data_IF_617539065625
#
_entry.id   IF_617539065625
#
_cell.length_a   1.000
_cell.length_b   1.000
_cell.length_c   1.000
_cell.angle_alpha   90.00
_cell.angle_beta   90.00
_cell.angle_gamma   90.00
#
_symmetry.space_group_name_H-M   'P 1'
#
loop_
_entity.id
_entity.type
_entity.pdbx_description
1 polymer ?
#
# COMPACT_ATOMS: atom_id res chain seq x y z
N UNK A 1 -10.68 8.72 14.71
CA UNK A 1 -9.99 7.67 15.36
C UNK A 1 -10.93 6.10 14.69
N UNK A 2 -11.69 5.89 14.45
CA UNK A 2 -12.04 4.64 14.03
C UNK A 2 -11.28 4.79 12.85
N UNK A 3 -11.44 5.85 11.50
CA UNK A 3 -11.01 5.03 10.88
C UNK A 3 -9.56 4.78 10.54
N UNK A 4 -8.85 6.28 11.15
CA UNK A 4 -7.53 5.94 11.39
C UNK A 4 -6.87 4.53 12.39
N UNK A 5 -7.46 4.05 13.23
CA UNK A 5 -7.41 2.45 13.66
C UNK A 5 -7.72 1.79 12.26
N UNK A 6 -8.11 1.18 12.10
CA UNK A 6 -8.76 0.25 10.44
C UNK A 6 -7.47 0.61 9.51
N UNK A 7 -7.34 1.70 9.03
CA UNK A 7 -5.88 2.33 8.34
C UNK A 7 -4.59 1.72 8.55
N UNK A 8 -4.87 1.90 9.79
CA UNK A 8 -3.48 1.16 10.53
C UNK A 8 -3.32 -0.18 10.34
N UNK A 9 -4.54 -0.84 10.63
CA UNK A 9 -4.92 -2.34 10.69
C UNK A 9 -4.63 -2.76 9.27
N UNK A 10 -5.05 -2.36 8.39
CA UNK A 10 -4.70 -2.20 6.81
C UNK A 10 -3.35 -2.26 6.47
N UNK A 11 -2.54 -0.95 6.58
CA UNK A 11 -1.37 -0.94 6.81
C UNK A 11 -0.14 -2.00 6.87
N UNK A 12 -0.31 -2.05 8.28
CA UNK A 12 0.20 -3.59 8.66
C UNK A 12 0.13 -5.10 8.26
N UNK A 13 -1.11 -5.47 8.14
CA UNK A 13 -1.55 -6.23 7.35
C UNK A 13 -1.03 -6.30 5.24
N UNK A 14 -1.09 -5.49 5.25
CA UNK A 14 -0.94 -4.87 3.83
C UNK A 14 0.70 -5.42 3.56
N UNK A 15 1.41 -4.56 4.54
CA UNK A 15 3.21 -4.67 4.64
C UNK A 15 3.51 -6.06 4.83
N UNK A 16 2.66 -7.02 5.37
CA UNK A 16 3.13 -8.50 6.30
C UNK A 16 2.46 -9.19 4.93
N UNK A 17 1.37 -9.17 4.06
CA UNK A 17 1.43 -9.50 3.05
C UNK A 17 2.46 -8.96 1.56
N UNK A 18 3.11 -7.83 1.51
CA UNK A 18 4.19 -7.71 0.61
C UNK A 18 5.12 -8.40 0.85
N UNK A 19 5.85 -8.80 1.85
CA UNK A 19 6.84 -9.56 2.36
C UNK A 19 6.46 -10.58 2.64
N UNK A 20 5.55 -11.25 3.28
CA UNK A 20 5.49 -12.70 2.65
C UNK A 20 5.07 -13.36 1.01
N UNK A 21 4.58 -12.49 0.37
CA UNK A 21 4.81 -12.58 -1.42
C UNK A 21 5.87 -12.03 -2.25
N UNK A 22 7.02 -11.66 -0.95
CA UNK A 22 8.51 -10.98 -1.91
C UNK A 22 7.79 -9.54 -2.83
N UNK A 23 6.86 -9.09 -2.51
CA UNK A 23 6.28 -7.70 -3.67
C UNK A 23 6.68 -6.29 -2.74
N UNK A 24 7.14 -6.32 -2.28
CA UNK A 24 8.05 -5.47 -1.16
C UNK A 24 8.50 -3.90 -2.45
N UNK A 25 9.30 -4.49 -3.51
CA UNK A 25 9.92 -3.58 -3.81
C UNK A 25 9.11 -3.63 -5.03
N UNK A 26 7.96 -3.53 -5.16
CA UNK A 26 6.49 -3.65 -6.58
C UNK A 26 6.19 -2.10 -6.36
N UNK A 27 5.62 -1.90 -7.07
CA UNK A 27 4.57 -0.75 -7.34
C UNK A 27 3.37 -0.94 -6.67
N UNK A 28 3.28 -2.16 -5.96
CA UNK A 28 2.15 -2.62 -4.73
C UNK A 28 2.78 -2.16 -3.57
N UNK A 29 2.99 -1.76 -3.25
CA UNK A 29 4.01 -1.02 -1.89
C UNK A 29 3.38 0.58 -2.05
N UNK A 30 4.06 1.25 -3.11
CA UNK A 30 3.33 2.40 -3.15
C UNK A 30 1.58 2.51 -3.58
N UNK A 31 1.01 1.61 -4.28
CA UNK A 31 -0.42 1.79 -4.30
C UNK A 31 -0.84 1.93 -2.69
N UNK A 32 -0.44 0.84 -1.92
CA UNK A 32 -0.89 0.42 -0.53
C UNK A 32 -0.73 1.71 0.39
N UNK A 33 0.31 2.43 0.22
CA UNK A 33 0.72 3.93 1.24
C UNK A 33 -0.49 4.97 0.48
N UNK A 34 -0.94 4.78 -0.89
CA UNK A 34 -1.76 5.31 -1.32
C UNK A 34 -2.84 5.29 -0.76
N UNK A 35 -3.28 3.87 -0.73
CA UNK A 35 -5.03 3.60 -0.40
C UNK A 35 -5.27 3.63 0.84
N UNK A 36 -4.57 3.55 1.82
CA UNK A 36 -3.94 3.43 3.31
C UNK A 36 -3.63 4.99 4.21
N UNK A 37 -2.50 4.95 3.82
CA UNK A 37 -1.60 6.61 4.29
C UNK A 37 -2.80 8.16 4.00
N UNK A 38 -3.37 8.35 2.59
CA UNK A 38 -3.47 9.40 2.31
C UNK A 38 -4.33 10.11 3.02
N UNK A 39 -5.78 9.38 3.55
CA UNK A 39 -6.63 10.12 3.71
C UNK A 39 -6.28 10.02 5.38
N UNK A 40 -6.14 9.49 6.17
CA UNK A 40 -6.12 9.08 7.37
C UNK A 40 -4.84 10.71 7.90
N UNK A 41 -3.89 10.38 7.33
CA UNK A 41 -3.09 11.63 6.56
C UNK A 41 -3.79 12.89 7.47
N UNK A 42 -4.39 12.73 6.02
CA UNK A 42 -5.08 14.70 5.75
C UNK A 42 -5.64 14.87 7.32
N UNK A 43 -6.61 14.00 7.92
CA UNK A 43 -7.32 13.73 9.09
C UNK A 43 -6.16 14.19 10.18
N UNK A 44 -5.11 13.71 10.99
CA UNK A 44 -4.42 13.93 11.89
C UNK A 44 -4.09 15.09 11.35
N UNK A 45 -3.33 15.32 10.44
CA UNK A 45 -3.45 16.96 10.13
C UNK A 45 -4.04 18.42 10.30
N UNK A 46 -5.12 17.68 9.66
CA UNK A 46 -6.57 18.99 9.76
C UNK A 46 -7.06 18.65 11.36
N UNK A 47 -7.21 17.68 12.13
CA UNK A 47 -7.19 17.58 13.89
C UNK A 47 -6.12 18.69 14.20
N UNK A 48 -4.96 18.33 14.42
CA UNK A 48 -3.49 18.74 14.92
C UNK A 48 -3.85 20.42 14.50
N UNK A 49 -3.38 20.23 13.30
CA UNK A 49 -3.87 22.24 12.90
C UNK A 49 -5.10 22.90 13.71
N UNK A 50 -6.73 22.06 13.66
CA UNK A 50 -7.30 22.75 14.40
C UNK A 50 -7.19 22.98 15.61
N UNK A 51 -6.14 21.78 16.61
CA UNK A 51 -6.19 21.93 17.90
C UNK A 51 -5.06 22.97 18.44
N UNK A 52 -3.52 23.14 17.32
CA UNK A 52 -2.63 24.07 17.56
C UNK A 52 -2.65 25.42 16.91
N UNK A 53 -3.50 25.86 16.32
CA UNK A 53 -3.92 27.30 15.25
C UNK A 53 -5.78 28.29 15.67
N UNK A 54 -6.79 26.45 15.95
CA UNK A 54 -7.89 27.15 15.95
C UNK A 54 -8.38 27.39 14.75
N UNK A 55 -7.91 26.98 13.70
CA UNK A 55 -8.08 27.23 12.51
C UNK A 55 -8.78 25.66 11.59
N UNK A 56 -10.26 26.00 11.68
CA UNK A 56 -10.54 24.53 10.48
C UNK A 56 -9.92 24.91 9.31
N UNK A 57 -9.28 23.82 8.87
CA UNK A 57 -8.64 23.58 7.34
C UNK A 57 -8.75 22.59 6.65
N UNK A 58 -9.41 22.26 5.66
CA UNK A 58 -9.35 20.96 5.23
C UNK A 58 -7.76 20.39 4.21
N UNK A 59 -7.52 19.52 4.64
CA UNK A 59 -6.46 19.03 4.14
C UNK A 59 -6.03 18.14 3.08
N UNK A 60 -5.73 18.68 1.96
CA UNK A 60 -5.73 17.72 0.51
C UNK A 60 -4.23 17.44 0.19
N UNK A 61 -4.34 16.58 -0.90
CA UNK A 61 -3.08 16.32 -1.59
C UNK A 61 -1.82 17.80 -2.15
N UNK A 62 -3.49 18.78 -2.46
CA UNK A 62 -2.82 20.01 -2.85
C UNK A 62 -2.05 20.95 -1.78
N UNK A 63 -2.68 21.71 -0.71
CA UNK A 63 -2.04 22.04 0.40
C UNK A 63 -0.84 21.34 1.43
N UNK A 64 -1.23 19.87 1.38
CA UNK A 64 -0.86 18.79 2.58
C UNK A 64 0.68 19.56 3.04
N UNK A 65 1.87 20.08 2.20
CA UNK A 65 3.27 20.27 2.35
C UNK A 65 2.14 21.80 3.04
N UNK A 66 2.19 22.60 2.84
CA UNK A 66 1.59 24.02 3.40
C UNK A 66 1.28 23.87 5.12
N UNK A 67 0.34 22.85 4.60
CA UNK A 67 -0.22 22.36 6.36
C UNK A 67 0.78 21.99 7.47
N UNK A 68 1.70 21.22 6.61
CA UNK A 68 2.76 20.67 7.69
C UNK A 68 3.80 21.39 8.19
N UNK A 69 4.06 22.46 6.93
CA UNK A 69 4.78 23.51 7.33
C UNK A 69 4.22 24.29 8.37
N UNK A 70 2.89 24.79 8.34
CA UNK A 70 2.42 25.72 9.45
C UNK A 70 1.81 24.85 10.53
N UNK A 71 1.91 23.93 10.60
CA UNK A 71 2.22 23.29 12.19
C UNK A 71 3.20 22.74 12.70
N UNK A 72 4.28 23.11 11.97
CA UNK A 72 5.79 22.76 12.15
C UNK A 72 6.12 24.18 12.61
N UNK A 73 5.69 25.48 12.36
CA UNK A 73 6.11 26.41 12.79
C UNK A 73 5.30 27.10 13.58
N UNK A 74 3.73 26.65 14.05
CA UNK A 74 2.90 26.58 15.98
C UNK A 74 3.27 25.61 16.50
N UNK A 75 3.91 24.56 16.77
CA UNK A 75 4.02 23.47 17.45
C UNK A 75 5.29 23.53 17.91
N UNK A 76 6.48 23.56 16.81
CA UNK A 76 7.75 23.21 16.55
C UNK A 76 8.04 21.93 15.88
N UNK A 77 9.14 21.61 15.09
CA UNK A 77 9.71 20.55 13.87
C UNK A 77 9.45 19.13 14.46
N UNK A 78 10.19 19.60 15.85
CA UNK A 78 10.45 17.97 16.55
C UNK A 78 9.07 17.37 17.48
N UNK A 79 7.79 18.04 17.62
CA UNK A 79 6.24 17.33 17.87
C UNK A 79 5.86 17.19 16.58
N UNK A 80 5.98 17.06 15.36
CA UNK A 80 5.68 16.76 14.29
C UNK A 80 6.54 16.13 13.35
N UNK A 81 7.44 15.22 13.90
CA UNK A 81 8.51 14.71 13.31
C UNK A 81 7.93 13.69 12.30
N UNK A 82 7.01 12.96 13.23
CA UNK A 82 6.45 12.07 12.66
C UNK A 82 5.56 11.59 11.39
N UNK A 83 4.88 12.86 11.73
CA UNK A 83 4.11 13.21 10.53
C UNK A 83 4.76 13.99 9.18
N UNK A 84 5.40 13.89 9.41
CA UNK A 84 6.97 15.08 8.23
C UNK A 84 7.26 13.65 7.78
N UNK A 85 7.98 12.62 8.84
CA UNK A 85 8.45 11.75 7.96
C UNK A 85 7.51 10.66 7.30
N UNK A 86 6.17 10.42 7.99
CA UNK A 86 5.29 9.79 7.47
C UNK A 86 4.47 10.49 6.25
N UNK A 87 4.74 11.68 6.16
CA UNK A 87 4.16 12.25 4.44
C UNK A 87 5.52 12.13 3.82
N UNK A 88 6.43 12.38 4.14
CA UNK A 88 8.04 12.07 2.81
C UNK A 88 7.97 10.31 2.52
N UNK A 89 7.71 9.38 3.20
CA UNK A 89 7.89 7.91 2.95
C UNK A 89 6.40 7.89 2.00
N UNK A 90 5.36 8.30 2.36
CA UNK A 90 4.64 8.81 1.13
C UNK A 90 4.46 9.00 -0.38
N UNK A 91 5.10 10.30 -0.31
CA UNK A 91 5.61 11.19 -1.15
C UNK A 91 6.37 10.63 -2.31
N UNK A 92 7.73 9.70 -1.47
CA UNK A 92 8.59 9.17 -2.03
C UNK A 92 8.37 8.41 -3.75
N UNK A 93 7.31 8.26 -4.12
CA UNK A 93 7.03 7.13 -5.25
C UNK A 93 6.15 8.16 -6.12
N UNK A 94 6.25 9.53 -6.02
CA UNK A 94 5.90 10.85 -6.90
C UNK A 94 6.90 11.11 -7.64
N UNK A 95 8.01 11.50 -7.03
CA UNK A 95 9.01 12.09 -7.11
C UNK A 95 9.98 11.55 -8.76
N UNK A 96 10.04 10.06 -8.08
CA UNK A 96 11.04 9.49 -8.97
C UNK A 96 10.39 9.04 -10.89
N UNK A 97 8.89 9.65 -10.78
CA UNK A 97 8.14 9.32 -12.23
C UNK A 97 9.25 10.96 -12.94
N UNK A 98 8.56 12.19 -12.37
CA UNK A 98 9.65 13.27 -12.73
C UNK A 98 10.84 13.70 -12.92
N UNK A 99 11.63 12.51 -12.30
CA UNK A 99 13.31 12.50 -12.36
C UNK A 99 14.03 11.60 -13.44
N UNK A 100 12.98 10.81 -14.36
CA UNK A 100 13.84 10.01 -15.21
C UNK A 100 13.55 10.44 -16.59
N UNK A 101 13.30 11.79 -17.08
CA UNK A 101 13.19 12.21 -18.10
C UNK A 101 14.23 13.44 -18.42
N UNK A 102 14.80 13.65 -17.06
CA UNK A 102 16.14 14.65 -16.94
C UNK A 102 17.80 13.77 -16.47
N UNK A 103 18.58 13.50 -17.96
CA UNK A 103 19.31 13.23 -17.63
C UNK A 103 20.40 12.47 -18.71
N UNK A 104 20.66 13.01 -19.95
CA UNK A 104 21.47 13.00 -20.95
C UNK A 104 23.12 13.02 -20.31
N UNK A 105 24.17 11.44 -20.37
CA UNK A 105 25.02 11.20 -19.99
C UNK A 105 26.71 12.53 -20.55
N UNK A 106 27.16 12.96 -19.80
CA UNK A 106 28.10 13.48 -20.30
C UNK A 106 29.26 13.72 -19.29
N UNK A 107 30.60 13.21 -19.30
CA UNK A 107 31.73 13.39 -18.74
C UNK A 107 32.08 14.34 -17.93
N UNK A 108 33.05 14.18 -16.66
CA UNK A 108 34.40 12.74 -16.93
C UNK A 108 35.14 13.04 -15.83
N UNK A 109 35.73 12.43 -15.07
CA UNK A 109 36.69 12.04 -13.77
C UNK A 109 37.44 13.28 -13.91
N UNK A 110 37.80 13.66 -12.00
CA UNK A 110 38.89 13.54 -11.73
C UNK A 110 38.97 13.78 -10.23
N UNK A 111 39.71 13.18 -9.26
CA UNK A 111 39.75 13.10 -7.54
C UNK A 111 40.59 14.03 -7.27
N UNK A 112 40.26 14.81 -5.83
CA UNK A 112 41.13 15.91 -5.14
C UNK A 112 40.72 15.19 -3.71
N UNK A 113 41.57 15.13 -2.91
CA UNK A 113 42.03 14.58 -1.88
C UNK A 113 42.23 15.42 -1.20
N UNK A 114 41.65 14.52 0.69
CA UNK A 114 41.91 15.32 1.82
C UNK A 114 41.27 16.47 2.44
N UNK A 115 40.11 15.70 3.30
CA UNK A 115 40.80 15.99 4.94
C UNK A 115 39.72 16.01 5.72
N UNK A 116 40.21 14.91 6.74
CA UNK A 116 39.22 14.40 7.76
C UNK A 116 38.75 15.42 8.91
N UNK A 117 37.34 15.43 9.07
CA UNK A 117 36.63 15.84 10.34
C UNK A 117 35.54 14.83 10.70
N UNK A 118 36.22 13.53 11.70
CA UNK A 118 35.10 13.09 12.39
C UNK A 118 33.76 14.23 12.69
N UNK A 119 32.31 13.90 11.96
CA UNK A 119 31.40 14.13 12.81
C UNK A 119 30.92 12.98 12.40
N UNK A 120 30.64 12.30 13.41
CA UNK A 120 29.55 11.18 14.13
C UNK A 120 28.08 12.05 13.78
N UNK A 121 27.61 12.21 12.58
CA UNK A 121 26.46 12.46 12.08
C UNK A 121 25.92 10.63 12.71
N UNK A 122 25.19 11.00 13.36
CA UNK A 122 24.19 9.28 13.65
C UNK A 122 23.37 9.85 12.28
N UNK A 123 23.59 9.29 10.88
CA UNK A 123 22.78 9.57 9.66
C UNK A 123 21.12 8.79 10.89
N UNK A 124 20.56 9.30 11.02
CA UNK A 124 19.13 8.90 11.24
C UNK A 124 18.37 8.38 10.02
N UNK A 125 19.02 7.01 9.84
CA UNK A 125 18.13 6.38 8.77
C UNK A 125 17.39 7.17 8.16
N UNK A 126 17.50 7.04 6.71
CA UNK A 126 16.39 7.95 6.64
C UNK A 126 15.05 6.65 6.01
N UNK A 127 14.14 7.18 6.63
CA UNK A 127 13.14 6.28 7.12
C UNK A 127 12.42 5.50 5.72
N UNK A 128 12.01 4.74 5.73
CA UNK A 128 11.71 3.86 4.16
C UNK A 128 10.32 3.61 4.21
N UNK A 129 9.40 2.86 3.07
CA UNK A 129 8.70 2.28 3.09
C UNK A 129 8.11 0.93 4.31
N UNK A 130 9.50 0.82 4.48
CA UNK A 130 9.23 -0.54 5.87
C UNK A 130 9.25 0.29 6.78
N UNK A 131 9.67 0.77 7.35
CA UNK A 131 8.97 1.83 8.43
C UNK A 131 7.60 2.50 8.33
N UNK A 132 6.92 2.29 7.60
CA UNK A 132 5.41 3.40 7.29
C UNK A 132 4.43 2.65 8.44
N UNK A 133 4.57 1.80 8.87
CA UNK A 133 3.54 1.28 9.71
C UNK A 133 3.63 1.85 11.23
N UNK A 134 5.43 2.10 11.11
CA UNK A 134 5.94 2.54 13.04
C UNK A 134 5.51 3.90 12.32
N UNK A 135 5.68 4.55 11.96
CA UNK A 135 5.74 6.03 11.70
C UNK A 135 4.29 6.11 11.06
N UNK A 136 3.33 5.64 10.77
CA UNK A 136 1.60 5.68 11.05
C UNK A 136 1.20 5.99 12.36
N UNK A 137 2.09 4.86 13.59
CA UNK A 137 1.20 4.51 14.51
C UNK A 137 1.81 5.98 15.67
N UNK A 138 3.21 6.25 15.00
CA UNK A 138 3.96 7.69 15.99
C UNK A 138 2.90 8.87 15.37
N UNK A 139 3.13 8.77 14.04
CA UNK A 139 2.09 10.15 13.87
C UNK A 139 0.81 10.35 14.30
N UNK A 140 0.21 9.25 14.45
CA UNK A 140 -1.21 8.79 15.69
C UNK A 140 -1.27 9.16 16.73
N UNK A 141 -0.26 8.55 17.40
CA UNK A 141 0.06 9.27 19.13
C UNK A 141 0.50 10.77 18.88
N UNK A 142 1.15 11.31 18.45
CA UNK A 142 0.79 12.44 18.24
C UNK A 142 0.28 13.42 17.52
N UNK A 143 -1.08 12.89 17.53
CA UNK A 143 -2.37 13.34 16.98
C UNK A 143 -3.05 12.66 18.21
N UNK A 144 -2.51 12.19 19.70
CA UNK A 144 -3.61 11.61 20.78
C UNK A 144 -4.45 10.76 19.91
N UNK A 145 -4.62 9.76 18.99
CA UNK A 145 -5.08 8.93 18.53
C UNK A 145 -4.44 7.95 18.28
N UNK A 146 -4.86 6.61 19.75
CA UNK A 146 -4.68 5.36 20.12
C UNK A 146 -4.88 4.81 18.96
N UNK A 147 -3.51 3.81 18.68
CA UNK A 147 -4.00 2.79 17.59
C UNK A 147 -3.71 1.38 18.49
N UNK A 148 -4.16 0.60 18.49
CA UNK A 148 -4.02 -0.66 18.82
C UNK A 148 -3.24 -1.85 17.92
N UNK A 149 -2.19 -2.54 18.55
CA UNK A 149 -1.24 -3.20 17.51
C UNK A 149 -2.14 -4.69 16.86
N UNK A 150 -1.65 -4.86 16.18
CA UNK A 150 -2.39 -6.19 15.18
C UNK A 150 -1.29 -7.02 15.58
N UNK A 151 -2.09 -7.60 16.38
CA UNK A 151 -1.87 -9.46 17.08
C UNK A 151 -2.66 -10.37 16.43
N UNK A 152 -1.86 -11.91 16.61
CA UNK A 152 -2.10 -12.86 15.61
C UNK A 152 -3.64 -13.10 16.21
N UNK A 153 -4.25 -12.95 16.90
CA UNK A 153 -5.87 -12.73 17.11
C UNK A 153 -6.62 -12.13 16.11
N UNK A 154 -5.81 -10.73 16.43
CA UNK A 154 -6.85 -9.84 15.14
C UNK A 154 -6.41 -10.46 14.02
N UNK A 155 -5.36 -10.74 13.17
CA UNK A 155 -5.01 -11.28 12.13
C UNK A 155 -5.26 -12.81 11.70
N UNK A 156 -5.98 -13.50 12.63
CA UNK A 156 -6.53 -14.64 12.24
C UNK A 156 -8.19 -14.41 12.15
N UNK A 157 -8.65 -12.97 12.79
CA UNK A 157 -10.12 -12.81 12.99
C UNK A 157 -10.30 -12.16 11.34
N UNK A 158 -9.41 -11.21 11.08
CA UNK A 158 -9.51 -10.45 9.65
C UNK A 158 -9.16 -11.15 8.90
N UNK A 159 -8.15 -12.47 8.60
CA UNK A 159 -8.31 -13.56 7.63
C UNK A 159 -9.78 -13.86 7.72
N UNK A 160 -10.86 -14.56 8.72
CA UNK A 160 -11.96 -15.26 8.87
C UNK A 160 -12.95 -14.07 7.76
N UNK A 161 -12.59 -12.98 8.28
CA UNK A 161 -13.34 -11.70 7.69
C UNK A 161 -13.53 -11.73 6.37
N UNK A 162 -12.30 -11.33 5.76
CA UNK A 162 -12.13 -11.18 4.68
C UNK A 162 -12.05 -12.67 3.63
N UNK A 163 -12.02 -13.79 4.06
CA UNK A 163 -12.55 -15.08 3.22
C UNK A 163 -14.24 -15.21 3.28
N UNK A 164 -14.53 -14.49 4.22
CA UNK A 164 -16.33 -14.81 4.29
C UNK A 164 -16.98 -13.07 3.81
N UNK A 165 -16.48 -12.39 3.41
CA UNK A 165 -16.30 -10.78 2.69
C UNK A 165 -16.35 -11.20 1.24
N UNK A 166 -14.72 -11.71 1.00
CA UNK A 166 -14.81 -12.41 -0.11
C UNK A 166 -15.76 -13.11 -1.06
N UNK A 167 -15.61 -13.99 -0.45
CA UNK A 167 -16.79 -15.26 -1.15
C UNK A 167 -17.75 -14.72 -0.92
N UNK A 168 -18.64 -14.11 -0.36
CA UNK A 168 -20.15 -13.20 -0.45
C UNK A 168 -19.85 -12.76 -2.03
N UNK A 169 -19.01 -11.58 -1.87
CA UNK A 169 -19.13 -10.93 -3.31
C UNK A 169 -18.93 -11.98 -4.19
N UNK A 170 -17.70 -12.54 -4.72
CA UNK A 170 -17.63 -13.45 -5.61
C UNK A 170 -18.96 -13.75 -6.04
N UNK A 171 -19.79 -14.44 -4.71
CA UNK A 171 -20.88 -15.21 -5.61
C UNK A 171 -21.96 -14.32 -6.11
N UNK A 172 -21.89 -12.81 -6.03
CA UNK A 172 -22.72 -11.96 -6.64
C UNK A 172 -22.72 -11.77 -8.12
N UNK A 173 -21.31 -11.62 -8.06
CA UNK A 173 -20.47 -11.58 -9.49
C UNK A 173 -21.84 -12.82 -10.73
N UNK A 174 -21.42 -11.90 -12.05
CA UNK A 174 -21.48 -12.88 -12.97
C UNK A 174 -20.24 -12.82 -14.01
N UNK A 175 -19.93 -13.97 -14.43
CA UNK A 175 -18.54 -14.02 -15.32
C UNK A 175 -18.23 -12.31 -16.64
N UNK A 176 -19.44 -11.95 -16.33
CA UNK A 176 -19.26 -10.85 -17.25
C UNK A 176 -18.21 -9.71 -16.25
N UNK A 177 -18.09 -9.85 -15.54
CA UNK A 177 -17.40 -8.88 -14.48
C UNK A 177 -16.28 -9.80 -13.85
N UNK A 178 -15.50 -10.05 -15.49
CA UNK A 178 -14.17 -10.30 -15.69
C UNK A 178 -13.37 -10.25 -14.50
N UNK A 179 -13.03 -8.80 -14.88
CA UNK A 179 -11.64 -8.31 -13.98
C UNK A 179 -12.18 -8.10 -12.71
N UNK A 180 -13.39 -8.55 -12.51
CA UNK A 180 -13.89 -8.51 -10.76
C UNK A 180 -13.31 -9.48 -9.72
N UNK A 181 -13.93 -11.06 -10.82
CA UNK A 181 -14.55 -12.13 -10.76
C UNK A 181 -12.67 -12.41 -10.67
N UNK A 182 -11.86 -12.22 -11.63
CA UNK A 182 -10.71 -12.44 -11.19
C UNK A 182 -9.82 -12.06 -10.13
N UNK A 183 -10.21 -11.02 -10.13
CA UNK A 183 -9.67 -10.06 -8.65
C UNK A 183 -10.01 -10.71 -7.20
N UNK A 184 -10.85 -10.60 -7.11
CA UNK A 184 -11.65 -11.49 -5.75
C UNK A 184 -11.33 -12.96 -6.08
N UNK A 185 -11.24 -13.82 -6.89
CA UNK A 185 -10.55 -15.30 -7.04
C UNK A 185 -8.77 -14.99 -6.20
N UNK A 186 -8.34 -14.24 -7.02
CA UNK A 186 -6.99 -13.93 -6.63
C UNK A 186 -7.27 -13.84 -5.11
N UNK A 187 -7.42 -12.94 -5.07
CA UNK A 187 -7.61 -12.84 -2.78
C UNK A 187 -8.35 -13.64 -2.36
N UNK A 188 -8.92 -14.22 -2.87
CA UNK A 188 -9.49 -16.00 -2.04
C UNK A 188 -8.08 -16.83 -1.89
N UNK A 189 -7.47 -17.11 -2.99
CA UNK A 189 -6.65 -18.14 -2.90
C UNK A 189 -5.46 -17.67 -1.71
N UNK A 190 -5.08 -16.61 -1.83
CA UNK A 190 -4.15 -15.69 -1.23
C UNK A 190 -4.62 -15.91 0.26
N UNK A 191 -5.50 -15.60 0.80
CA UNK A 191 -6.24 -15.58 1.60
C UNK A 191 -5.91 -17.37 2.27
N UNK A 192 -6.51 -18.27 1.20
CA UNK A 192 -6.05 -20.05 1.79
C UNK A 192 -4.37 -19.98 1.64
N UNK A 193 -4.04 -19.41 1.43
CA UNK A 193 -2.27 -19.54 1.46
C UNK A 193 -1.90 -18.53 2.92
N UNK A 194 -2.85 -17.73 3.41
CA UNK A 194 -2.71 -16.99 4.42
C UNK A 194 -2.50 -15.66 4.34
N UNK A 195 -2.12 -15.46 3.49
CA UNK A 195 -1.65 -13.98 3.24
C UNK A 195 -2.79 -13.19 3.01
N UNK A 196 -3.37 -12.21 3.85
CA UNK A 196 -4.26 -11.16 4.41
C UNK A 196 -3.95 -9.38 3.87
N UNK A 197 -4.20 -9.18 3.64
CA UNK A 197 -4.46 -7.45 3.14
C UNK A 197 -3.64 -6.84 2.01
N UNK A 198 -3.27 -7.90 1.30
CA UNK A 198 -2.37 -7.65 -0.27
C UNK A 198 -3.55 -6.56 -0.71
N UNK A 199 -3.15 -5.83 -0.88
CA UNK A 199 -3.80 -4.25 -1.58
C UNK A 199 -3.00 -4.13 -3.33
N UNK A 200 -3.99 -4.36 -4.34
CA UNK A 200 -3.66 -4.09 -5.78
C UNK A 200 -4.78 -3.51 -6.56
N UNK A 201 -4.44 -2.83 -7.59
CA UNK A 201 -5.55 -2.48 -7.92
C UNK A 201 -6.43 -3.41 -9.24
N UNK A 202 -7.16 -3.27 -10.31
CA UNK A 202 -7.82 -3.79 -10.79
C UNK A 202 -7.59 -3.29 -12.22
N UNK A 203 -6.36 -3.57 -12.04
CA UNK A 203 -5.33 -3.47 -13.60
C UNK A 203 -4.51 -4.76 -14.11
N UNK A 204 -3.96 -5.08 -15.28
CA UNK A 204 -3.28 -6.25 -15.35
C UNK A 204 -2.20 -6.35 -15.04
N UNK A 205 -1.17 -4.97 -15.13
CA UNK A 205 0.22 -5.20 -14.45
C UNK A 205 0.32 -5.56 -12.92
N UNK A 206 -0.67 -5.45 -12.45
CA UNK A 206 -0.80 -5.34 -10.91
C UNK A 206 -1.24 -7.73 -10.79
N UNK A 207 -1.95 -7.64 -11.62
CA UNK A 207 -2.51 -9.56 -11.57
C UNK A 207 -1.43 -9.97 -11.82
N UNK A 208 -0.14 -9.87 -12.88
CA UNK A 208 0.79 -10.00 -13.64
C UNK A 208 1.87 -10.37 -12.05
N UNK A 209 2.18 -9.72 -11.28
CA UNK A 209 2.82 -9.25 -9.74
C UNK A 209 2.22 -10.31 -8.73
N UNK A 210 0.59 -10.29 -8.51
CA UNK A 210 0.12 -11.12 -7.59
C UNK A 210 0.18 -12.47 -8.15
N UNK A 211 -0.39 -12.64 -9.27
CA UNK A 211 0.11 -13.98 -9.56
C UNK A 211 1.20 -14.90 -9.21
N UNK A 212 2.23 -14.58 -9.80
CA UNK A 212 3.73 -14.45 -9.39
C UNK A 212 3.93 -15.02 -8.23
N UNK A 213 3.43 -14.87 -7.27
CA UNK A 213 3.43 -14.80 -5.39
C UNK A 213 1.97 -15.82 -5.32
N UNK A 214 1.54 -16.74 -6.26
CA UNK A 214 0.59 -17.74 -5.52
C UNK A 214 1.86 -18.42 -5.31
N UNK A 215 1.65 -19.64 -4.57
CA UNK A 215 1.94 -20.82 -3.77
C UNK A 215 1.82 -22.08 -4.87
N UNK A 216 0.40 -22.08 -5.50
CA UNK A 216 0.44 -23.38 -6.17
C UNK A 216 0.69 -22.51 -7.38
N UNK A 217 1.60 -23.93 -8.15
CA UNK A 217 2.05 -23.69 -9.41
C UNK A 217 0.95 -23.90 -10.69
N UNK A 218 -0.09 -25.02 -10.40
CA UNK A 218 -1.16 -25.04 -11.07
C UNK A 218 -2.35 -24.38 -11.51
N UNK A 219 -2.13 -24.04 -10.25
CA UNK A 219 -3.42 -22.56 -10.09
C UNK A 219 -2.54 -21.45 -10.79
N UNK A 220 -1.26 -21.18 -10.18
CA UNK A 220 -0.65 -19.96 -10.95
C UNK A 220 -0.34 -19.90 -12.37
N UNK A 221 -0.16 -20.94 -12.98
CA UNK A 221 0.04 -21.26 -14.77
C UNK A 221 -1.69 -20.70 -15.25
N UNK A 222 -3.02 -21.60 -14.43
CA UNK A 222 -4.37 -20.85 -14.93
C UNK A 222 -4.40 -19.33 -14.61
N UNK A 223 -3.88 -18.86 -13.95
CA UNK A 223 -4.24 -17.37 -12.91
C UNK A 223 -3.38 -16.20 -14.59
N UNK A 224 -1.93 -17.04 -14.90
CA UNK A 224 -1.48 -16.46 -15.62
C UNK A 224 -2.18 -16.38 -17.07
N UNK A 225 -2.89 -17.64 -17.54
CA UNK A 225 -3.33 -17.81 -18.70
C UNK A 225 -5.14 -16.33 -18.69
N UNK A 226 -5.24 -16.48 -17.64
CA UNK A 226 -6.42 -15.66 -17.30
C UNK A 226 -5.86 -14.35 -16.94
N UNK A 227 -5.12 -13.77 -17.07
CA UNK A 227 -4.35 -12.46 -16.85
C UNK A 227 -4.34 -12.24 -18.52
N UNK A 228 -3.61 -13.80 -19.10
CA UNK A 228 -3.38 -12.94 -21.00
C UNK A 228 -4.98 -12.99 -21.34
N UNK A 229 -5.57 -13.38 -21.20
CA UNK A 229 -7.08 -13.27 -22.02
C UNK A 229 -7.81 -11.86 -21.75
N UNK A 230 -7.76 -11.78 -20.31
CA UNK A 230 -7.68 -10.41 -20.01
C UNK A 230 -7.59 -9.35 -20.49
N UNK A 231 -6.42 -9.60 -21.08
CA UNK A 231 -5.47 -8.06 -21.93
C UNK A 231 -5.79 -8.50 -23.15
N UNK A 232 -5.75 -9.04 -24.07
CA UNK A 232 -5.83 -9.99 -25.48
C UNK A 232 -7.16 -9.34 -25.82
N UNK A 233 -8.19 -9.66 -24.86
CA UNK A 233 -9.71 -9.40 -25.72
C UNK A 233 -10.46 -9.55 -27.03
N UNK A 234 -9.95 -10.57 -27.53
CA UNK A 234 -9.69 -11.14 -29.04
C UNK A 234 -11.00 -12.09 -28.77
N UNK A 235 -11.14 -13.13 -27.74
CA UNK A 235 -11.72 -14.46 -27.47
C UNK A 235 -13.28 -13.96 -26.03
N UNK A 236 -14.09 -13.58 -26.37
CA UNK A 236 -15.03 -13.10 -25.56
C UNK A 236 -15.63 -14.30 -24.85
N UNK A 237 -15.79 -15.25 -25.70
CA UNK A 237 -16.61 -16.62 -25.11
C UNK A 237 -15.26 -17.56 -24.57
N UNK A 238 -14.20 -18.14 -24.83
CA UNK A 238 -13.06 -18.41 -24.24
C UNK A 238 -12.61 -17.52 -22.41
N UNK A 239 -12.56 -16.07 -22.60
CA UNK A 239 -12.58 -15.63 -21.58
C UNK A 239 -13.65 -15.82 -20.58
N UNK A 240 -14.60 -15.81 -21.22
CA UNK A 240 -16.22 -15.92 -20.10
C UNK A 240 -16.20 -17.56 -19.08
N UNK A 241 -15.95 -18.29 -20.31
CA UNK A 241 -15.57 -19.47 -19.95
C UNK A 241 -14.40 -19.57 -18.80
N UNK A 242 -13.12 -19.37 -19.04
CA UNK A 242 -11.98 -19.16 -18.18
C UNK A 242 -12.64 -18.56 -16.63
N UNK A 243 -13.25 -17.52 -16.82
CA UNK A 243 -13.69 -16.56 -15.96
C UNK A 243 -14.71 -17.47 -14.96
N UNK A 244 -15.58 -17.97 -15.61
CA UNK A 244 -16.88 -18.81 -14.99
C UNK A 244 -15.77 -19.93 -13.73
N UNK A 245 -15.02 -20.84 -14.78
CA UNK A 245 -14.48 -21.97 -13.96
C UNK A 245 -12.85 -21.53 -13.38
N UNK A 246 -12.86 -19.98 -13.18
CA UNK A 246 -12.01 -19.45 -12.26
C UNK A 246 -12.34 -19.15 -10.65
N UNK A 247 -13.91 -18.71 -10.81
CA UNK A 247 -14.48 -18.28 -9.79
C UNK A 247 -15.57 -19.49 -9.10
N UNK A 248 -15.53 -20.64 -10.45
CA UNK A 248 -15.84 -22.01 -9.36
C UNK A 248 -15.00 -22.54 -8.95
N UNK A 249 -13.97 -22.41 -9.02
CA UNK A 249 -12.16 -23.07 -8.51
C UNK A 249 -12.21 -21.97 -6.96
N UNK A 250 -12.28 -20.66 -7.17
CA UNK A 250 -12.19 -19.72 -5.97
C UNK A 250 -13.18 -20.06 -5.32
N UNK A 251 -13.84 -20.25 -5.17
CA UNK A 251 -15.11 -20.66 -4.00
C UNK A 251 -15.30 -22.19 -3.79
N UNK A 252 -14.66 -23.24 -4.59
CA UNK A 252 -14.51 -24.59 -3.80
C UNK A 252 -13.36 -24.38 -2.90
N UNK A 253 -12.57 -23.52 -2.48
CA UNK A 253 -10.92 -23.58 -1.97
C UNK A 253 -11.96 -23.42 -0.51
N UNK A 254 -11.08 -23.95 0.51
CA UNK A 254 -11.86 -24.22 1.96
C UNK A 254 -11.53 -23.19 2.76
#
# INVERSE_FOLDING_TARGET
>A
EKLVQERHEALVLGLRALEATDTQDSPLLQHLLREVVAEPLHRMLAARLQESTGSTVEVTPANRKQCLDKLSAAEGASKVQSLLKLSAVFTKGKDAKDAKEAKDPKEERKPAKGKKAEKEEREEAEAGPADAAELYHAAAEDCHIFCRRVDKKREKAALQEKRAENREKLKELTPSDAVQVFRLGLQLFLIQDGVVGLLFPEEPWAFRIVVKALADEALREKADTLCGLLEGGDDAVALEAAVAAWKEQALAGK
#
